data_IF_262850799407
#
_entry.id   IF_262850799407
#
_cell.length_a   1.000
_cell.length_b   1.000
_cell.length_c   1.000
_cell.angle_alpha   90.00
_cell.angle_beta   90.00
_cell.angle_gamma   90.00
#
_symmetry.space_group_name_H-M   'P 1'
#
loop_
_entity.id
_entity.type
_entity.pdbx_description
1 polymer ?
#
# COMPACT_ATOMS: atom_id res chain seq x y z
N UNK A 1 12.27 -15.98 -42.59
CA UNK A 1 11.47 -15.77 -41.30
C UNK A 1 11.97 -14.59 -40.60
N UNK A 2 11.33 -12.96 -40.51
CA UNK A 2 12.41 -11.92 -40.10
C UNK A 2 11.91 -12.03 -38.82
N UNK A 3 12.34 -11.39 -37.79
CA UNK A 3 11.91 -10.98 -36.36
C UNK A 3 11.07 -10.10 -36.28
N UNK A 4 9.71 -10.40 -35.54
CA UNK A 4 8.93 -9.13 -34.89
C UNK A 4 10.17 -8.50 -33.77
N UNK A 5 9.65 -7.06 -34.30
CA UNK A 5 10.49 -6.50 -33.23
C UNK A 5 9.36 -6.02 -32.44
N UNK A 6 10.30 -6.07 -30.99
CA UNK A 6 9.57 -5.39 -29.72
C UNK A 6 9.53 -3.91 -29.88
N UNK A 7 8.08 -3.33 -29.73
CA UNK A 7 8.17 -1.89 -29.07
C UNK A 7 9.07 -1.28 -28.22
N UNK A 8 10.14 -1.31 -27.50
CA UNK A 8 9.88 0.02 -26.68
C UNK A 8 8.79 1.22 -26.60
N UNK A 9 8.40 1.37 -25.63
CA UNK A 9 7.51 2.53 -25.01
C UNK A 9 8.58 3.35 -24.03
N UNK A 10 9.04 4.21 -24.21
CA UNK A 10 9.32 4.79 -22.20
C UNK A 10 7.83 5.80 -22.50
N UNK A 11 7.21 5.65 -20.98
CA UNK A 11 6.59 6.58 -20.66
C UNK A 11 7.39 7.89 -20.64
N UNK A 12 6.63 8.90 -21.34
CA UNK A 12 6.97 10.15 -21.62
C UNK A 12 5.78 10.79 -20.61
N UNK A 13 6.17 11.24 -19.88
CA UNK A 13 5.83 12.52 -19.05
C UNK A 13 5.97 13.91 -20.13
N UNK A 14 4.91 14.07 -20.44
CA UNK A 14 4.72 14.77 -21.31
C UNK A 14 5.57 16.08 -20.73
N UNK A 15 5.99 16.96 -21.95
CA UNK A 15 6.87 18.48 -21.76
C UNK A 15 6.43 19.33 -20.99
N UNK A 16 4.85 19.02 -21.02
CA UNK A 16 4.08 19.92 -20.37
C UNK A 16 3.61 19.67 -18.76
N UNK A 17 3.54 18.01 -18.81
CA UNK A 17 3.36 17.60 -16.85
C UNK A 17 4.97 18.05 -16.88
N UNK A 18 6.05 18.07 -17.36
CA UNK A 18 7.77 18.56 -16.29
C UNK A 18 7.45 19.95 -16.66
N UNK A 19 7.06 20.80 -17.17
CA UNK A 19 6.98 22.17 -17.01
C UNK A 19 6.32 22.98 -15.40
N UNK A 20 4.77 22.05 -15.62
CA UNK A 20 4.11 22.10 -14.42
C UNK A 20 4.69 21.67 -13.13
N UNK A 21 5.12 20.72 -13.23
CA UNK A 21 6.06 19.98 -12.22
C UNK A 21 6.99 21.31 -11.11
N UNK A 22 7.70 21.76 -12.62
CA UNK A 22 8.75 22.54 -11.90
C UNK A 22 7.91 23.73 -11.56
N UNK A 23 7.08 24.79 -11.89
CA UNK A 23 6.24 25.60 -11.81
C UNK A 23 5.70 25.08 -10.13
N UNK A 24 5.37 23.75 -9.73
CA UNK A 24 4.29 23.58 -8.59
C UNK A 24 6.03 23.57 -7.53
N UNK A 25 7.00 23.06 -8.07
CA UNK A 25 7.97 22.83 -7.44
C UNK A 25 8.70 24.28 -6.83
N UNK A 26 8.65 25.27 -7.61
CA UNK A 26 8.95 26.64 -7.40
C UNK A 26 8.17 27.20 -6.90
N UNK A 27 6.87 27.14 -6.04
CA UNK A 27 6.30 27.83 -5.48
C UNK A 27 5.93 26.87 -3.68
N UNK A 28 6.50 25.39 -4.31
CA UNK A 28 6.41 24.90 -2.79
C UNK A 28 8.07 25.39 -1.81
N UNK A 29 8.96 25.43 -2.69
CA UNK A 29 10.49 25.96 -1.84
C UNK A 29 10.43 27.26 -1.75
N UNK A 30 10.06 28.55 -2.37
CA UNK A 30 10.13 30.06 -2.30
C UNK A 30 8.52 30.30 -1.67
N UNK A 31 7.75 29.71 -1.30
CA UNK A 31 6.35 30.57 -1.22
C UNK A 31 5.73 31.13 -2.23
N UNK A 32 4.43 31.62 -1.40
CA UNK A 32 3.42 32.71 -2.76
C UNK A 32 4.86 33.67 -3.77
N UNK A 33 4.33 33.52 -4.60
CA UNK A 33 4.62 34.28 -5.84
C UNK A 33 3.83 34.43 -6.73
N UNK A 34 4.36 35.56 -7.95
CA UNK A 34 3.51 35.91 -8.75
C UNK A 34 3.84 35.33 -10.00
N UNK A 35 3.18 35.15 -10.72
CA UNK A 35 3.05 34.30 -12.47
C UNK A 35 4.63 34.90 -13.03
N UNK A 36 4.65 36.36 -13.09
CA UNK A 36 5.57 36.86 -13.50
C UNK A 36 7.37 36.87 -13.02
N UNK A 37 8.02 36.52 -11.32
CA UNK A 37 8.83 36.36 -11.01
C UNK A 37 9.00 34.42 -11.68
N UNK A 38 7.84 33.57 -11.27
CA UNK A 38 7.92 32.17 -11.83
C UNK A 38 8.76 32.31 -13.53
N UNK A 39 7.94 32.94 -14.00
CA UNK A 39 8.67 33.07 -15.75
C UNK A 39 9.90 33.13 -15.79
N UNK A 40 10.29 34.08 -14.98
CA UNK A 40 11.98 34.97 -14.72
C UNK A 40 12.66 33.46 -14.12
N UNK A 41 12.47 33.12 -13.31
CA UNK A 41 12.99 31.99 -12.75
C UNK A 41 13.06 30.47 -13.31
N UNK A 42 12.40 30.52 -14.26
CA UNK A 42 11.79 28.88 -15.41
C UNK A 42 12.88 29.44 -16.55
N UNK A 43 12.96 30.98 -16.89
CA UNK A 43 13.72 30.98 -17.88
C UNK A 43 12.55 30.47 -19.15
N UNK A 44 11.11 30.82 -19.05
CA UNK A 44 9.79 30.20 -19.89
C UNK A 44 8.76 31.66 -20.34
N UNK A 45 8.18 31.48 -21.00
CA UNK A 45 7.12 32.93 -21.11
C UNK A 45 6.21 32.90 -19.97
N UNK A 46 5.69 33.76 -19.41
CA UNK A 46 4.70 34.44 -18.48
C UNK A 46 3.62 34.09 -18.80
N UNK A 47 3.24 33.80 -20.58
CA UNK A 47 1.86 32.67 -20.61
C UNK A 47 2.07 31.68 -20.16
N UNK A 48 3.14 30.79 -20.72
CA UNK A 48 3.14 29.27 -20.52
C UNK A 48 3.06 29.45 -19.00
N UNK A 49 3.60 30.18 -18.31
CA UNK A 49 3.68 29.67 -17.03
C UNK A 49 2.17 30.12 -16.20
N UNK A 50 1.68 31.13 -16.86
CA UNK A 50 0.25 31.01 -16.34
C UNK A 50 -0.80 29.87 -16.78
N UNK A 51 -0.57 29.25 -17.75
CA UNK A 51 -1.04 28.20 -18.36
C UNK A 51 -1.28 27.02 -17.44
N UNK A 52 0.38 26.83 -16.83
CA UNK A 52 0.39 25.47 -15.99
C UNK A 52 -0.05 26.26 -14.37
N UNK A 53 -0.37 27.36 -14.12
CA UNK A 53 -0.60 27.77 -12.90
C UNK A 53 -1.84 27.34 -13.00
N UNK A 54 -2.95 28.04 -14.00
CA UNK A 54 -4.41 27.70 -14.37
C UNK A 54 -5.08 26.34 -14.02
N UNK A 55 -4.02 25.41 -14.96
CA UNK A 55 -4.47 23.77 -14.39
C UNK A 55 -3.98 23.60 -12.90
N UNK A 56 -3.17 24.06 -12.60
CA UNK A 56 -3.22 23.98 -11.03
C UNK A 56 -4.13 24.20 -10.16
N UNK A 57 -4.87 25.49 -10.32
CA UNK A 57 -6.01 26.10 -9.86
C UNK A 57 -7.37 25.14 -9.81
N UNK A 58 -7.10 25.17 -11.30
CA UNK A 58 -8.51 23.90 -11.59
C UNK A 58 -8.66 22.59 -11.10
N UNK A 59 -7.28 22.29 -10.56
CA UNK A 59 -7.09 20.76 -10.10
C UNK A 59 -7.07 20.83 -8.41
N UNK A 60 -7.33 21.94 -8.29
CA UNK A 60 -7.17 22.51 -6.63
C UNK A 60 -6.39 22.34 -5.90
N UNK A 61 -5.12 22.51 -6.71
CA UNK A 61 -3.46 22.36 -6.18
C UNK A 61 -2.78 23.17 -5.89
N UNK A 62 -3.27 24.74 -6.54
CA UNK A 62 -3.03 26.10 -6.01
C UNK A 62 -4.10 26.51 -5.30
N UNK A 63 -3.61 28.30 -4.99
CA UNK A 63 -4.78 28.55 -4.60
C UNK A 63 -3.93 30.03 -4.89
N UNK A 64 -5.18 31.43 -5.03
CA UNK A 64 -4.42 32.90 -5.26
C UNK A 64 -4.73 33.39 -3.72
N UNK A 65 -3.90 34.53 -3.54
CA UNK A 65 -3.45 35.91 -2.61
C UNK A 65 -3.58 36.73 -3.35
N UNK A 66 -4.27 38.00 -2.92
CA UNK A 66 -3.57 39.07 -3.13
C UNK A 66 -2.63 39.58 -2.80
N UNK A 67 -1.61 40.10 -3.48
CA UNK A 67 -0.59 40.49 -3.44
C UNK A 67 -0.59 41.70 -2.16
N UNK A 68 0.42 42.00 -1.02
CA UNK A 68 0.34 43.45 -0.52
C UNK A 68 -0.17 44.39 -0.88
N UNK A 69 -0.60 45.33 -0.66
CA UNK A 69 -0.31 46.71 -1.35
C UNK A 69 0.91 47.09 -0.45
N UNK A 70 2.04 47.62 -1.79
CA UNK A 70 3.45 48.30 -1.48
C UNK A 70 3.07 49.81 -2.19
N UNK A 71 2.60 50.64 -1.54
CA UNK A 71 2.95 52.22 -2.51
C UNK A 71 1.50 52.40 -2.68
N UNK A 72 2.11 54.29 -3.11
CA UNK A 72 0.51 54.75 -3.23
C UNK A 72 -0.41 54.51 -4.08
N UNK A 73 -1.53 54.70 -4.68
CA UNK A 73 -2.29 54.08 -5.61
C UNK A 73 -2.31 54.38 -6.51
N UNK A 74 -1.40 53.36 -7.69
CA UNK A 74 -1.47 53.17 -8.91
C UNK A 74 -2.91 52.12 -9.37
N UNK A 75 -3.17 52.75 -10.36
CA UNK A 75 -4.11 52.37 -11.51
C UNK A 75 -3.82 50.78 -12.08
N UNK A 76 -4.92 49.98 -11.44
CA UNK A 76 -4.56 48.43 -11.81
C UNK A 76 -5.12 47.65 -10.52
N UNK A 77 -5.57 46.20 -11.12
CA UNK A 77 -5.92 45.24 -9.77
C UNK A 77 -4.91 45.05 -9.61
N UNK A 78 -5.05 44.52 -7.66
CA UNK A 78 -3.76 43.84 -7.63
C UNK A 78 -3.06 42.95 -8.38
N UNK A 79 -1.70 42.57 -8.07
CA UNK A 79 -1.03 41.06 -8.68
C UNK A 79 -1.10 40.33 -7.93
N UNK A 80 -1.62 38.95 -8.24
CA UNK A 80 -1.85 38.23 -7.43
C UNK A 80 -0.45 37.34 -7.05
N UNK A 81 -0.41 36.43 -6.45
CA UNK A 81 0.69 35.70 -5.44
C UNK A 81 -0.20 34.31 -5.91
N UNK A 82 0.43 33.43 -6.42
CA UNK A 82 0.48 31.73 -6.55
C UNK A 82 0.77 30.91 -5.31
N UNK A 83 0.01 30.02 -4.57
CA UNK A 83 0.42 29.25 -3.56
C UNK A 83 0.08 27.65 -3.94
N UNK A 84 0.71 26.90 -3.26
CA UNK A 84 0.02 25.26 -2.94
C UNK A 84 -0.81 25.06 -1.88
N UNK A 85 -1.56 25.03 -2.22
CA UNK A 85 -2.37 24.12 -1.09
C UNK A 85 -1.56 22.76 -0.51
N UNK A 86 -2.64 22.19 0.24
CA UNK A 86 -2.31 21.05 0.97
C UNK A 86 -2.32 19.86 -0.08
N UNK A 87 -3.30 19.58 -0.86
CA UNK A 87 -3.33 18.73 -1.87
C UNK A 87 -1.83 19.20 -2.81
N UNK A 88 -1.76 20.37 -2.88
CA UNK A 88 -0.74 20.43 -4.43
C UNK A 88 1.05 20.33 -3.43
N UNK A 89 0.76 20.49 -2.05
CA UNK A 89 1.96 20.20 -1.46
C UNK A 89 2.28 18.30 -1.70
N UNK A 90 1.06 17.56 -1.11
CA UNK A 90 1.23 16.38 -1.45
C UNK A 90 1.61 15.94 -2.67
N UNK A 91 1.62 16.42 -3.90
CA UNK A 91 2.19 16.28 -5.12
C UNK A 91 3.77 15.68 -4.66
N UNK A 92 4.81 16.43 -4.09
CA UNK A 92 5.68 16.41 -3.87
C UNK A 92 6.28 15.36 -2.72
N UNK A 93 5.32 14.47 -2.72
CA UNK A 93 5.40 12.57 -1.33
C UNK A 93 6.00 12.13 -2.01
N UNK A 94 7.36 12.77 -1.81
CA UNK A 94 9.47 11.95 -2.13
C UNK A 94 9.71 12.57 -0.69
N UNK A 95 9.59 13.80 0.20
CA UNK A 95 9.86 13.90 1.09
C UNK A 95 9.52 13.56 2.68
N UNK A 96 8.41 13.10 2.42
CA UNK A 96 7.53 12.54 3.93
C UNK A 96 8.31 11.15 3.71
N UNK A 97 8.20 9.58 2.77
CA UNK A 97 8.85 8.96 2.62
C UNK A 97 10.43 9.23 2.59
N UNK A 98 11.04 9.83 2.22
CA UNK A 98 12.32 9.83 2.61
C UNK A 98 12.81 10.45 3.94
N UNK A 99 12.11 11.02 4.46
CA UNK A 99 12.37 11.25 6.08
C UNK A 99 11.69 9.74 6.84
N UNK A 100 10.81 9.16 6.36
CA UNK A 100 10.43 8.00 7.20
C UNK A 100 11.27 6.82 6.97
N UNK A 101 11.85 6.58 6.07
CA UNK A 101 13.01 5.61 5.59
C UNK A 101 13.71 6.42 6.13
N UNK A 102 14.21 7.23 6.19
CA UNK A 102 15.70 7.85 7.32
C UNK A 102 15.80 7.24 8.69
N UNK A 103 13.81 8.03 8.90
CA UNK A 103 13.68 7.80 11.03
C UNK A 103 14.07 5.93 10.97
N UNK A 104 13.30 4.95 10.09
CA UNK A 104 13.49 3.82 10.28
C UNK A 104 14.78 3.15 9.78
N UNK A 105 15.98 3.56 9.27
CA UNK A 105 17.04 3.57 8.97
C UNK A 105 17.82 3.51 10.18
N UNK A 106 17.53 4.52 10.57
CA UNK A 106 18.22 5.10 11.98
C UNK A 106 17.94 4.58 13.08
N UNK A 107 16.40 3.67 13.08
CA UNK A 107 16.35 2.83 13.89
C UNK A 107 17.09 1.75 13.71
N UNK A 108 16.93 1.14 12.51
CA UNK A 108 17.76 -0.44 12.05
C UNK A 108 19.42 0.08 12.84
N UNK A 109 19.89 0.87 12.45
CA UNK A 109 21.33 1.00 12.91
C UNK A 109 21.54 1.04 14.26
N UNK A 110 20.44 1.87 14.80
CA UNK A 110 20.88 1.99 16.09
C UNK A 110 20.13 1.24 17.27
N UNK A 111 19.33 0.50 17.20
CA UNK A 111 18.06 -0.45 17.73
C UNK A 111 18.32 -1.67 17.28
N UNK A 112 18.54 -1.97 16.18
CA UNK A 112 18.75 -3.70 14.94
C UNK A 112 17.13 -3.62 15.14
N UNK A 113 17.43 -4.93 13.85
CA UNK A 113 16.36 -5.45 13.20
C UNK A 113 14.94 -5.61 13.75
N UNK A 114 15.13 -5.94 15.16
CA UNK A 114 14.20 -6.50 15.91
C UNK A 114 13.39 -5.03 16.43
N UNK A 115 13.50 -3.89 16.35
CA UNK A 115 13.63 -2.42 16.76
C UNK A 115 12.09 -2.07 15.63
N UNK A 116 12.85 -2.17 14.09
CA UNK A 116 12.18 -2.18 13.02
C UNK A 116 11.07 -3.25 13.09
N UNK A 117 11.12 -4.46 13.43
CA UNK A 117 9.97 -5.73 13.45
C UNK A 117 9.06 -5.23 14.37
N UNK A 118 9.38 -4.70 15.77
CA UNK A 118 8.74 -4.22 16.88
C UNK A 118 7.80 -3.35 16.32
N UNK A 119 8.40 -2.44 15.72
CA UNK A 119 7.83 -1.23 15.20
C UNK A 119 6.49 -1.62 13.89
N UNK A 120 7.29 -2.19 13.43
CA UNK A 120 6.13 -2.90 12.38
C UNK A 120 4.42 -3.26 12.74
N UNK A 121 4.71 -4.07 13.94
CA UNK A 121 3.75 -4.64 14.57
C UNK A 121 3.17 -3.69 15.15
N UNK A 122 3.93 -2.95 16.00
CA UNK A 122 2.64 -1.91 16.29
C UNK A 122 2.38 -0.77 15.49
N UNK A 123 2.39 -0.53 14.43
CA UNK A 123 1.85 0.16 13.68
C UNK A 123 0.52 -0.97 12.87
N UNK A 124 0.97 -1.96 12.49
CA UNK A 124 -0.20 -2.75 12.05
C UNK A 124 -1.59 -2.73 12.94
N UNK A 125 -1.26 -3.29 14.65
CA UNK A 125 -2.08 -3.31 15.09
C UNK A 125 -2.70 -1.99 15.71
N UNK A 126 -2.21 -0.80 15.85
CA UNK A 126 -3.10 0.68 15.48
C UNK A 126 -3.63 1.18 14.65
N UNK A 127 -3.22 0.67 13.44
CA UNK A 127 -4.25 0.39 12.20
C UNK A 127 -5.45 -0.55 12.12
N UNK A 128 -5.89 -1.39 12.41
CA UNK A 128 -6.19 -2.57 12.11
C UNK A 128 -7.32 -2.79 13.90
N UNK A 129 -6.38 -2.54 14.90
CA UNK A 129 -6.42 -2.61 16.35
C UNK A 129 -8.80 -1.94 16.54
N UNK A 130 -8.60 -0.76 15.96
CA UNK A 130 -9.79 -0.04 16.33
C UNK A 130 -10.84 -0.68 14.79
N UNK A 131 -10.88 -1.65 14.53
CA UNK A 131 -11.61 -2.54 13.39
C UNK A 131 -11.72 -3.82 14.16
N UNK A 132 -10.91 -3.86 15.20
CA UNK A 132 -10.71 -5.66 15.16
C UNK A 132 -12.10 -6.13 15.62
N UNK A 133 -12.80 -5.64 16.38
CA UNK A 133 -14.37 -6.75 16.58
C UNK A 133 -15.17 -6.66 15.46
N UNK A 134 -15.34 -5.67 14.54
CA UNK A 134 -16.14 -5.64 13.28
C UNK A 134 -15.14 -6.71 12.33
N UNK A 135 -13.80 -7.21 12.17
CA UNK A 135 -13.33 -7.93 11.16
C UNK A 135 -13.46 -9.57 11.80
N UNK A 136 -13.66 -9.40 13.39
CA UNK A 136 -13.44 -10.86 13.75
C UNK A 136 -15.23 -10.93 14.50
N UNK A 137 -15.91 -10.47 13.87
CA UNK A 137 -17.21 -10.83 14.26
C UNK A 137 -18.20 -11.57 13.63
N UNK A 138 -17.61 -12.60 12.76
CA UNK A 138 -17.95 -13.28 12.02
C UNK A 138 -16.87 -14.70 11.75
N UNK A 139 -17.63 -15.77 11.74
CA UNK A 139 -16.53 -17.45 11.62
C UNK A 139 -16.27 -17.43 10.53
N UNK A 140 -16.83 -16.48 9.09
CA UNK A 140 -16.48 -17.35 8.28
C UNK A 140 -15.33 -16.15 8.13
N UNK A 141 -13.94 -16.61 7.58
CA UNK A 141 -13.04 -15.89 6.43
C UNK A 141 -13.25 -15.36 5.46
N UNK A 142 -14.13 -15.52 4.68
CA UNK A 142 -14.50 -14.64 3.33
C UNK A 142 -15.22 -13.13 4.09
N UNK A 143 -16.09 -13.21 5.22
CA UNK A 143 -16.72 -12.57 5.46
C UNK A 143 -15.69 -11.67 6.50
N UNK A 144 -15.20 -12.03 7.04
CA UNK A 144 -13.57 -11.48 7.71
C UNK A 144 -12.76 -10.35 6.43
N UNK A 145 -12.49 -11.17 5.87
CA UNK A 145 -11.59 -10.85 4.83
C UNK A 145 -12.68 -9.13 4.22
N UNK A 146 -13.96 -9.39 3.75
CA UNK A 146 -14.62 -8.34 3.44
C UNK A 146 -14.27 -7.46 4.15
N UNK A 147 -14.47 -7.31 6.03
CA UNK A 147 -14.82 -6.27 7.10
C UNK A 147 -13.28 -6.05 6.38
N UNK A 148 -12.34 -6.53 6.61
CA UNK A 148 -10.96 -5.78 6.71
C UNK A 148 -10.34 -5.16 5.43
N UNK A 149 -11.21 -5.49 4.19
CA UNK A 149 -10.98 -5.20 3.18
C UNK A 149 -11.75 -2.94 2.90
N UNK A 150 -13.04 -3.21 4.43
CA UNK A 150 -13.22 -1.98 4.33
C UNK A 150 -12.75 -1.10 5.29
N UNK A 151 -11.96 -1.98 6.58
CA UNK A 151 -11.56 -1.47 7.59
C UNK A 151 -10.27 -0.61 6.45
N UNK A 152 -9.19 -1.54 6.07
CA UNK A 152 -8.15 -1.10 5.36
C UNK A 152 -7.94 -0.01 4.31
N UNK A 153 -9.57 0.03 3.29
CA UNK A 153 -9.86 1.71 2.85
C UNK A 153 -10.23 2.53 3.87
N UNK A 154 -10.48 2.69 4.79
CA UNK A 154 -10.75 3.85 5.70
C UNK A 154 -9.50 4.17 6.33
N UNK A 155 -8.09 3.48 6.42
CA UNK A 155 -6.71 3.52 6.71
C UNK A 155 -6.03 4.48 5.65
N UNK A 156 -6.85 3.98 3.90
CA UNK A 156 -6.26 4.63 3.40
C UNK A 156 -5.88 3.86 2.19
N UNK A 157 -5.83 2.17 1.89
CA UNK A 157 -4.86 1.37 1.38
C UNK A 157 -6.40 1.08 -0.27
N UNK A 158 -7.50 1.93 -0.35
CA UNK A 158 -8.02 1.21 -1.11
C UNK A 158 -7.86 -0.01 -1.37
N UNK A 159 -8.60 -0.90 -0.86
CA UNK A 159 -8.68 -2.38 -0.57
C UNK A 159 -9.95 -3.09 -0.81
N UNK A 160 -10.41 -4.08 -1.81
CA UNK A 160 -11.19 -4.64 -2.28
C UNK A 160 -11.27 -6.46 -2.14
N UNK A 161 -11.84 -7.12 -1.78
CA UNK A 161 -12.12 -8.57 -2.11
C UNK A 161 -12.92 -8.91 -3.23
N UNK A 162 -12.15 -10.23 -3.68
CA UNK A 162 -12.64 -10.75 -4.96
C UNK A 162 -12.78 -12.75 -4.77
N UNK A 163 -13.75 -13.04 -5.14
CA UNK A 163 -14.15 -14.55 -4.82
C UNK A 163 -12.98 -15.14 -5.75
N UNK A 164 -12.69 -16.35 -5.06
CA UNK A 164 -11.38 -17.14 -6.35
C UNK A 164 -12.22 -18.39 -6.45
N UNK A 165 -12.57 -18.51 -8.17
CA UNK A 165 -13.54 -19.86 -8.00
C UNK A 165 -12.88 -20.78 -8.13
N UNK A 166 -13.09 -22.17 -7.88
CA UNK A 166 -12.51 -23.57 -7.68
C UNK A 166 -12.90 -24.30 -9.21
N UNK A 167 -12.18 -25.24 -9.83
CA UNK A 167 -12.63 -25.53 -11.06
C UNK A 167 -13.28 -26.21 -11.22
N UNK A 168 -14.28 -26.84 -10.03
CA UNK A 168 -15.44 -27.36 -10.30
C UNK A 168 -16.78 -26.20 -10.15
N UNK A 169 -17.97 -26.29 -10.81
CA UNK A 169 -18.88 -25.33 -10.66
C UNK A 169 -19.56 -25.49 -9.43
N UNK A 170 -19.59 -24.40 -8.73
CA UNK A 170 -19.95 -23.98 -7.44
C UNK A 170 -19.58 -24.01 -6.05
N UNK A 171 -18.11 -24.50 -6.50
CA UNK A 171 -16.99 -24.34 -5.22
C UNK A 171 -16.24 -22.91 -5.50
N UNK A 172 -16.17 -22.62 -4.28
CA UNK A 172 -14.57 -21.50 -4.03
C UNK A 172 -13.92 -21.90 -3.11
N UNK A 173 -12.22 -21.51 -3.30
CA UNK A 173 -11.21 -21.94 -3.27
C UNK A 173 -10.50 -20.69 -2.30
N UNK A 174 -11.05 -19.79 -2.28
CA UNK A 174 -10.53 -18.43 -1.40
C UNK A 174 -11.35 -17.37 -1.71
N UNK A 175 -10.99 -16.19 -1.06
CA UNK A 175 -11.32 -14.99 -1.43
C UNK A 175 -9.66 -14.18 -1.19
N UNK A 176 -9.31 -12.89 -2.23
CA UNK A 176 -8.50 -12.63 -2.89
C UNK A 176 -8.46 -11.17 -1.70
N UNK A 177 -7.99 -10.58 -0.97
CA UNK A 177 -8.12 -9.78 -0.76
C UNK A 177 -6.64 -8.29 -1.68
N UNK A 178 -7.56 -7.37 -2.19
CA UNK A 178 -6.39 -6.61 -2.90
C UNK A 178 -6.30 -5.52 -2.27
N UNK A 179 -5.06 -4.91 -2.25
CA UNK A 179 -4.86 -3.27 -2.19
C UNK A 179 -4.38 -2.33 -3.26
N UNK A 180 -5.26 -1.86 -3.79
CA UNK A 180 -4.73 -1.02 -4.71
C UNK A 180 -3.51 0.14 -4.87
N UNK A 181 -3.86 0.70 -3.43
CA UNK A 181 -2.88 1.73 -3.11
C UNK A 181 -2.14 1.23 -1.37
N UNK A 182 -1.20 1.44 -1.69
CA UNK A 182 -0.51 1.33 0.34
C UNK A 182 0.59 2.47 0.75
N UNK A 183 0.12 3.28 1.25
CA UNK A 183 0.71 4.91 2.00
C UNK A 183 1.93 4.51 2.29
N UNK A 184 2.63 2.98 2.13
CA UNK A 184 4.23 3.08 3.18
C UNK A 184 4.52 2.13 1.78
N UNK A 185 4.10 1.79 0.96
CA UNK A 185 4.96 0.84 -0.06
C UNK A 185 6.28 1.38 -0.62
N UNK A 186 6.76 2.76 -0.61
CA UNK A 186 8.12 2.96 -0.56
C UNK A 186 8.94 3.01 0.38
N UNK A 187 8.86 3.17 1.89
CA UNK A 187 9.35 2.40 3.18
C UNK A 187 9.42 0.96 3.30
N UNK A 188 8.40 0.17 2.44
CA UNK A 188 8.18 -1.11 2.99
C UNK A 188 9.25 -1.57 1.67
N UNK A 189 9.66 -1.04 0.74
CA UNK A 189 10.92 -1.27 -0.28
C UNK A 189 11.70 -1.82 -0.01
N UNK A 190 11.92 -0.83 1.46
CA UNK A 190 13.55 -1.00 2.18
C UNK A 190 13.51 -1.81 3.35
N UNK A 191 12.64 -1.95 3.83
CA UNK A 191 12.08 -2.85 5.00
C UNK A 191 10.91 -3.48 4.94
N UNK A 192 10.97 -5.00 4.43
CA UNK A 192 10.05 -5.42 4.12
C UNK A 192 9.41 -6.11 5.35
N UNK A 193 9.74 -5.75 6.48
CA UNK A 193 9.21 -6.27 8.07
C UNK A 193 8.33 -5.42 7.47
N UNK A 194 7.96 -4.68 7.19
CA UNK A 194 6.30 -3.61 7.38
C UNK A 194 5.18 -4.79 6.78
N UNK A 195 5.84 -5.40 5.34
CA UNK A 195 4.66 -6.13 4.82
C UNK A 195 4.72 -7.63 5.45
N UNK A 196 5.64 -7.94 6.18
CA UNK A 196 5.44 -9.34 7.03
C UNK A 196 4.78 -9.16 7.94
N UNK A 197 4.94 -8.51 8.94
CA UNK A 197 3.85 -7.74 10.34
C UNK A 197 2.41 -7.89 10.01
N UNK A 198 1.88 -6.96 8.34
CA UNK A 198 1.04 -6.85 8.06
C UNK A 198 0.50 -8.40 7.42
N UNK A 199 0.94 -9.14 7.19
CA UNK A 199 0.34 -10.70 6.45
C UNK A 199 -0.50 -11.47 8.12
N UNK A 200 0.54 -11.60 8.62
CA UNK A 200 0.90 -12.09 10.04
C UNK A 200 -0.42 -11.25 10.91
N UNK A 201 -0.39 -10.15 11.12
CA UNK A 201 -1.78 -9.77 11.48
C UNK A 201 -3.19 -10.19 10.88
N UNK A 202 -2.75 -10.09 9.33
CA UNK A 202 -3.87 -10.49 8.44
C UNK A 202 -4.16 -12.14 8.54
N UNK A 203 -3.45 -12.89 9.16
CA UNK A 203 -3.56 -13.96 9.38
C UNK A 203 -4.56 -14.82 10.28
N UNK A 204 -3.87 -13.71 11.67
CA UNK A 204 -4.67 -13.64 12.63
C UNK A 204 -5.97 -13.32 12.83
N UNK A 205 -5.78 -11.66 11.74
CA UNK A 205 -7.25 -11.57 12.17
C UNK A 205 -8.49 -12.15 11.02
N UNK A 206 -8.05 -13.25 10.19
CA UNK A 206 -8.86 -13.74 9.18
C UNK A 206 -8.85 -15.11 9.92
N UNK A 207 -8.06 -15.60 10.80
CA UNK A 207 -8.54 -16.99 11.89
C UNK A 207 -7.99 -18.07 10.64
N UNK A 208 -7.26 -17.71 9.49
CA UNK A 208 -6.84 -18.69 8.62
C UNK A 208 -5.19 -18.77 8.03
N UNK A 209 -4.47 -19.36 7.51
CA UNK A 209 -3.27 -18.92 7.03
C UNK A 209 -3.96 -17.88 5.79
N UNK A 210 -2.77 -17.14 5.46
CA UNK A 210 -2.77 -15.93 4.27
C UNK A 210 -1.24 -16.20 3.10
N UNK A 211 -1.47 -15.94 2.12
CA UNK A 211 -0.65 -16.16 1.06
C UNK A 211 -0.53 -14.59 0.59
N UNK A 212 0.63 -14.21 0.49
CA UNK A 212 0.69 -12.80 0.05
C UNK A 212 1.62 -13.04 -1.56
N UNK A 213 0.49 -13.18 -2.50
CA UNK A 213 1.33 -13.29 -3.82
C UNK A 213 1.65 -12.31 -4.51
N UNK A 214 1.60 -10.67 -4.12
CA UNK A 214 1.85 -10.02 -5.07
C UNK A 214 2.41 -8.46 -3.89
N UNK A 215 3.13 -7.25 -4.01
CA UNK A 215 3.18 -6.14 -3.29
C UNK A 215 3.56 -5.27 -4.14
N UNK A 216 3.34 -4.05 -3.64
CA UNK A 216 3.43 -2.89 -4.81
C UNK A 216 4.42 -2.60 -4.26
N UNK A 217 5.61 -2.77 -3.28
CA UNK A 217 6.66 -2.45 -2.17
C UNK A 217 7.59 -3.27 -3.34
N UNK A 218 7.26 -4.66 -4.09
CA UNK A 218 8.05 -5.21 -5.09
C UNK A 218 8.05 -4.30 -6.47
N UNK A 219 7.30 -3.44 -6.98
CA UNK A 219 7.00 -2.97 -7.77
C UNK A 219 5.21 -3.71 -8.75
N UNK A 220 4.83 -4.63 -8.08
CA UNK A 220 3.59 -5.18 -8.64
C UNK A 220 2.76 -3.71 -8.62
N UNK A 221 1.30 -3.82 -9.81
CA UNK A 221 0.91 -3.08 -9.48
C UNK A 221 -0.66 -2.96 -8.18
N UNK A 222 -0.70 -4.12 -7.45
CA UNK A 222 -1.38 -4.09 -6.51
C UNK A 222 -1.04 -5.35 -5.28
N UNK A 223 -1.14 -5.14 -4.04
CA UNK A 223 -1.08 -5.93 -3.33
C UNK A 223 -1.57 -7.22 -3.27
N UNK A 224 -1.42 -8.24 -3.47
CA UNK A 224 -2.59 -9.33 -3.56
C UNK A 224 -2.31 -10.31 -2.43
N UNK A 225 -3.24 -10.83 -1.55
CA UNK A 225 -3.11 -11.59 -0.59
C UNK A 225 -4.00 -12.56 -0.52
N UNK A 226 -4.21 -14.11 -0.86
CA UNK A 226 -5.10 -15.51 -0.71
C UNK A 226 -5.13 -15.66 0.37
N UNK A 227 -6.96 -15.59 0.69
CA UNK A 227 -7.45 -15.95 1.94
C UNK A 227 -8.22 -17.71 1.64
N UNK A 228 -7.88 -18.75 2.07
CA UNK A 228 -8.52 -19.86 1.61
C UNK A 228 -9.72 -19.94 2.49
N UNK A 229 -10.98 -20.60 1.74
CA UNK A 229 -11.64 -20.59 2.43
C UNK A 229 -11.82 -22.19 2.52
N UNK A 230 -11.25 -22.89 3.01
CA UNK A 230 -11.63 -24.16 3.33
C UNK A 230 -12.40 -24.78 4.72
N UNK A 231 -14.17 -25.27 3.90
CA UNK A 231 -14.79 -25.92 5.07
C UNK A 231 -13.71 -27.55 5.58
N UNK A 232 -13.03 -26.72 6.93
CA UNK A 232 -12.71 -28.06 7.98
C UNK A 232 -11.05 -28.07 7.95
N UNK A 233 -10.71 -27.68 8.68
CA UNK A 233 -9.34 -28.17 8.78
C UNK A 233 -9.18 -29.72 8.84
N UNK A 234 -8.44 -30.53 8.36
CA UNK A 234 -7.95 -31.70 8.73
C UNK A 234 -7.47 -32.05 10.02
N UNK A 235 -7.88 -31.97 11.13
CA UNK A 235 -7.16 -32.60 12.72
C UNK A 235 -5.62 -32.51 12.50
N UNK A 236 -4.98 -31.89 12.72
CA UNK A 236 -3.77 -32.46 13.42
C UNK A 236 -3.61 -33.92 14.15
N UNK A 237 -3.72 -35.11 13.84
CA UNK A 237 -3.59 -35.64 14.92
C UNK A 237 -2.88 -35.81 16.19
N UNK A 238 -3.91 -35.81 17.71
CA UNK A 238 -2.98 -35.51 18.43
C UNK A 238 -1.69 -36.59 19.12
N UNK A 239 -0.53 -36.38 19.51
CA UNK A 239 0.20 -37.00 19.95
C UNK A 239 -0.61 -37.84 21.31
N UNK A 240 -1.17 -38.48 21.04
CA UNK A 240 -1.41 -39.19 22.51
C UNK A 240 -2.97 -40.14 22.55
N UNK A 241 -2.81 -41.19 21.32
CA UNK A 241 -3.50 -42.25 21.30
C UNK A 241 -2.75 -43.29 21.65
N UNK A 242 -3.07 -43.99 22.85
CA UNK A 242 -1.86 -45.16 23.14
C UNK A 242 -2.81 -46.70 22.57
N UNK A 243 -1.91 -47.02 21.49
CA UNK A 243 -1.97 -48.36 20.86
C UNK A 243 -2.81 -49.10 22.37
N UNK A 244 -3.58 -50.04 22.39
CA UNK A 244 -3.96 -51.30 22.47
C UNK A 244 -2.95 -52.53 22.72
N UNK A 245 -1.86 -52.68 23.54
CA UNK A 245 -1.40 -54.12 23.50
C UNK A 245 -2.35 -55.13 22.78
N UNK A 246 -1.38 -56.07 21.78
CA UNK A 246 -2.48 -57.19 20.59
C UNK A 246 -1.97 -58.16 21.88
N UNK A 247 -3.12 -58.95 22.34
CA UNK A 247 -3.09 -60.34 22.78
C UNK A 247 -2.03 -61.09 22.09
N UNK A 248 -0.76 -61.49 22.47
CA UNK A 248 0.00 -63.24 22.19
C UNK A 248 -0.94 -64.30 21.88
N UNK A 249 -1.64 -64.45 20.43
CA UNK A 249 -1.99 -65.92 20.34
C UNK A 249 -0.72 -66.92 20.75
N UNK A 250 -1.25 -67.76 21.05
CA UNK A 250 -0.88 -69.08 21.87
C UNK A 250 -0.62 -70.28 20.40
N UNK A 251 0.38 -70.39 19.70
CA UNK A 251 0.41 -71.46 19.16
C UNK A 251 0.51 -72.99 19.60
N UNK A 252 -0.73 -73.46 19.29
CA UNK A 252 -1.03 -75.00 19.94
C UNK A 252 0.51 -76.26 19.40
N UNK A 253 0.89 -77.20 19.81
CA UNK A 253 1.48 -77.85 19.37
C UNK A 253 1.01 -78.99 18.29
N UNK A 254 1.28 -79.74 17.48
CA UNK A 254 0.98 -81.04 16.95
C UNK A 254 1.92 -81.37 16.49
N UNK A 255 2.21 -82.65 16.60
CA UNK A 255 3.65 -83.65 16.13
C UNK A 255 3.19 -84.31 15.52
N UNK A 256 3.77 -85.05 14.56
CA UNK A 256 4.46 -86.30 13.86
C UNK A 256 3.00 -86.99 13.07
N UNK A 257 3.30 -87.66 11.81
CA UNK A 257 4.48 -88.86 11.73
C UNK A 257 5.00 -88.22 10.18
N UNK A 258 6.30 -89.35 9.45
CA UNK A 258 6.74 -90.30 9.84
C UNK A 258 7.93 -90.36 9.77
#
# INVERSE_FOLDING_TARGET
MPRAGLPAVPSQVSAEGKTRHEVARLLLEQGPMTAVVVAEQLGISPTAVRRHLDALLADGEAETRDAPRRGPRGRGRPAKLFLLTESGRARFGHAYDDLAVSAIRFLAEHAGEDAVRAFAEQRIERLVGPHRAAITGSSDPATRAEALATALTREGYAASTRQVAAPAPGQNVGAQLCQHHCPVAHVAAEFPQLCEAETEAFAQLLGTHVQRLATIARGDSACTTHVPVTAGHPAHPEPGSTVPSGRTARIPNGGKPA
#
